data_IF_232689429898
#
_entry.id   IF_232689429898
#
_cell.length_a   1.000
_cell.length_b   1.000
_cell.length_c   1.000
_cell.angle_alpha   90.00
_cell.angle_beta   90.00
_cell.angle_gamma   90.00
#
_symmetry.space_group_name_H-M   'P 1'
#
loop_
_entity.id
_entity.type
_entity.pdbx_description
1 polymer ?
#
# COMPACT_ATOMS: atom_id res chain seq x y z
N UNK A 1 -9.43 15.77 -26.53
CA UNK A 1 -10.72 14.39 -26.50
C UNK A 1 -11.12 14.75 -25.06
N UNK A 2 -12.24 14.95 -24.92
CA UNK A 2 -13.20 14.06 -23.76
C UNK A 2 -13.02 12.79 -22.92
N UNK A 3 -12.21 12.92 -21.60
CA UNK A 3 -11.69 11.55 -20.95
C UNK A 3 -12.61 11.32 -19.98
N UNK A 4 -13.53 11.80 -19.76
CA UNK A 4 -14.92 11.54 -18.80
C UNK A 4 -15.69 11.19 -19.59
N UNK A 5 -16.18 9.55 -18.80
CA UNK A 5 -17.61 8.87 -19.64
C UNK A 5 -16.63 8.11 -20.38
N UNK A 6 -15.68 7.99 -21.24
CA UNK A 6 -14.85 7.37 -22.25
C UNK A 6 -15.22 5.97 -21.73
N UNK A 7 -14.95 5.54 -20.51
CA UNK A 7 -14.96 3.75 -20.55
C UNK A 7 -16.26 2.98 -21.14
N UNK A 8 -17.46 4.21 -21.02
CA UNK A 8 -18.48 3.42 -21.70
C UNK A 8 -18.67 3.04 -22.96
N UNK A 9 -17.63 4.03 -23.66
CA UNK A 9 -17.66 3.74 -25.29
C UNK A 9 -16.29 2.36 -25.32
N UNK A 10 -15.81 1.86 -24.37
CA UNK A 10 -14.77 0.93 -24.18
C UNK A 10 -15.35 -0.69 -25.38
N UNK A 11 -14.38 -0.76 -26.14
CA UNK A 11 -14.61 -2.22 -26.79
C UNK A 11 -14.71 -3.31 -25.38
N UNK A 12 -15.54 -4.29 -25.95
CA UNK A 12 -16.08 -5.51 -24.96
C UNK A 12 -14.68 -5.76 -24.39
N UNK A 13 -13.15 -6.14 -25.13
CA UNK A 13 -12.17 -6.45 -25.15
C UNK A 13 -11.27 -6.29 -24.08
N UNK A 14 -11.70 -4.91 -24.15
CA UNK A 14 -10.59 -3.89 -23.37
C UNK A 14 -11.69 -3.61 -21.54
N UNK A 15 -12.81 -3.49 -22.06
CA UNK A 15 -13.61 -3.87 -20.49
C UNK A 15 -13.35 -5.20 -19.90
N UNK A 16 -13.31 -6.09 -20.54
CA UNK A 16 -13.00 -7.86 -20.27
C UNK A 16 -11.25 -7.77 -19.28
N UNK A 17 -10.62 -7.16 -19.83
CA UNK A 17 -9.02 -6.76 -19.48
C UNK A 17 -9.11 -5.72 -18.35
N UNK A 18 -9.72 -4.78 -18.49
CA UNK A 18 -9.55 -4.07 -16.82
C UNK A 18 -10.27 -5.20 -15.77
N UNK A 19 -11.45 -6.01 -15.85
CA UNK A 19 -11.97 -6.55 -15.49
C UNK A 19 -11.20 -7.32 -14.61
N UNK A 20 -10.63 -8.01 -15.57
CA UNK A 20 -9.61 -9.42 -14.73
C UNK A 20 -8.43 -9.03 -14.09
N UNK A 21 -8.24 -7.95 -15.00
CA UNK A 21 -6.91 -6.71 -13.64
C UNK A 21 -7.09 -6.31 -12.61
N UNK A 22 -8.57 -5.62 -12.65
CA UNK A 22 -9.29 -5.28 -11.10
C UNK A 22 -9.36 -7.25 -10.06
N UNK A 23 -9.73 -7.61 -10.49
CA UNK A 23 -9.84 -8.97 -9.68
C UNK A 23 -8.53 -9.53 -9.55
N UNK A 24 -7.25 -9.59 -10.02
CA UNK A 24 -6.64 -9.47 -10.08
C UNK A 24 -5.45 -8.95 -8.73
N UNK A 25 -5.77 -7.47 -9.30
CA UNK A 25 -4.75 -6.63 -8.66
C UNK A 25 -5.72 -7.07 -6.78
N UNK A 26 -6.93 -7.17 -6.78
CA UNK A 26 -7.74 -7.20 -5.44
C UNK A 26 -7.24 -8.51 -4.30
N UNK A 27 -6.85 -9.66 -5.42
CA UNK A 27 -6.40 -10.55 -4.92
C UNK A 27 -5.59 -10.53 -3.89
N UNK A 28 -4.28 -9.82 -5.02
CA UNK A 28 -3.19 -9.45 -4.51
C UNK A 28 -3.00 -8.09 -3.21
N UNK A 29 -3.54 -7.85 -3.70
CA UNK A 29 -4.02 -6.16 -2.59
C UNK A 29 -4.55 -7.07 -1.04
N UNK A 30 -5.67 -7.89 -0.57
CA UNK A 30 -6.01 -8.09 -0.19
C UNK A 30 -4.97 -9.17 0.83
N UNK A 31 -4.47 -10.06 -0.27
CA UNK A 31 -3.59 -10.98 0.31
C UNK A 31 -1.96 -10.42 1.08
N UNK A 32 -2.09 -9.06 0.66
CA UNK A 32 -0.57 -8.04 1.48
C UNK A 32 -1.45 -7.74 2.40
N UNK A 33 -2.55 -7.07 2.37
CA UNK A 33 -3.50 -6.99 3.94
C UNK A 33 -3.42 -8.02 4.76
N UNK A 34 -3.66 -9.38 4.23
CA UNK A 34 -3.82 -10.60 5.05
C UNK A 34 -2.70 -10.37 5.79
N UNK A 35 -1.08 -10.49 5.03
CA UNK A 35 0.07 -10.39 5.65
C UNK A 35 0.18 -9.33 6.63
N UNK A 36 0.01 -8.05 6.19
CA UNK A 36 0.35 -7.08 7.29
C UNK A 36 -0.77 -7.37 8.82
N UNK A 37 -1.71 -7.75 8.46
CA UNK A 37 -2.28 -8.26 9.84
C UNK A 37 -1.90 -9.48 10.67
N UNK A 38 -1.61 -10.52 9.72
CA UNK A 38 -1.02 -11.46 10.66
C UNK A 38 0.42 -11.44 11.10
N UNK A 39 1.21 -10.55 10.57
CA UNK A 39 2.44 -10.08 11.26
C UNK A 39 2.42 -8.83 12.37
N UNK A 40 1.17 -8.15 11.93
CA UNK A 40 1.55 -6.59 12.96
C UNK A 40 0.02 -6.58 13.78
N UNK A 41 -0.81 -7.65 13.53
CA UNK A 41 -1.91 -7.71 14.08
C UNK A 41 -3.06 -5.90 13.83
N UNK A 42 -2.17 -5.12 12.71
CA UNK A 42 -2.39 -4.20 12.71
C UNK A 42 -2.38 -2.90 13.97
N UNK A 43 -1.71 -3.29 14.80
CA UNK A 43 -1.54 -2.26 16.30
C UNK A 43 0.20 -1.72 16.42
N UNK A 44 -0.04 -0.81 16.45
CA UNK A 44 1.36 0.05 17.13
C UNK A 44 2.33 -0.85 17.54
N UNK A 45 2.02 -1.41 18.98
CA UNK A 45 3.33 -2.22 19.32
C UNK A 45 3.43 -3.21 18.26
N UNK A 46 2.40 -3.75 17.49
CA UNK A 46 3.16 -4.99 16.62
C UNK A 46 3.90 -4.32 15.41
N UNK A 47 3.41 -3.24 15.00
CA UNK A 47 4.25 -2.65 13.62
C UNK A 47 5.51 -2.47 14.81
N UNK A 48 5.40 -1.50 15.80
CA UNK A 48 6.99 -1.71 16.22
C UNK A 48 7.68 -2.91 16.15
N UNK A 49 7.19 -4.07 16.92
CA UNK A 49 8.01 -5.08 17.45
C UNK A 49 8.22 -5.71 15.90
N UNK A 50 7.03 -5.78 14.95
CA UNK A 50 7.99 -5.99 13.34
C UNK A 50 8.70 -5.56 13.19
N UNK A 51 9.10 -4.99 12.92
CA UNK A 51 10.77 -3.82 12.40
C UNK A 51 11.60 -3.42 13.46
N UNK A 52 11.57 -3.17 14.95
CA UNK A 52 12.56 -3.18 15.77
C UNK A 52 12.63 -4.21 16.38
N UNK A 53 12.35 -5.49 16.41
CA UNK A 53 12.73 -6.37 17.61
C UNK A 53 11.77 -6.47 18.72
N UNK A 54 11.61 -7.44 19.31
CA UNK A 54 11.33 -7.51 20.59
C UNK A 54 12.46 -8.45 21.70
N UNK A 55 13.29 -8.12 20.95
CA UNK A 55 14.55 -9.48 21.67
C UNK A 55 14.79 -8.61 23.41
N UNK A 56 14.43 -7.81 23.99
CA UNK A 56 14.52 -7.42 24.87
C UNK A 56 13.45 -8.12 25.64
N UNK A 57 12.32 -8.26 25.67
CA UNK A 57 11.13 -9.40 25.82
C UNK A 57 10.96 -10.79 26.11
N UNK A 58 11.87 -11.36 26.95
CA UNK A 58 11.98 -12.77 27.04
C UNK A 58 10.80 -13.57 27.65
N UNK A 59 9.36 -13.06 27.99
CA UNK A 59 8.27 -13.85 28.27
C UNK A 59 7.52 -13.58 26.98
N UNK A 60 8.08 -13.02 25.68
CA UNK A 60 7.26 -12.97 24.37
C UNK A 60 7.32 -14.52 23.69
N UNK A 61 5.52 -15.05 23.72
CA UNK A 61 5.60 -16.20 22.71
C UNK A 61 6.03 -16.56 21.59
N UNK A 62 6.26 -15.29 20.85
CA UNK A 62 6.85 -14.79 19.61
C UNK A 62 7.91 -13.88 19.22
N UNK A 63 9.60 -14.67 19.53
CA UNK A 63 10.34 -13.79 18.82
C UNK A 63 10.48 -12.93 17.67
N UNK A 64 10.58 -11.94 17.64
CA UNK A 64 11.29 -11.11 16.47
C UNK A 64 12.20 -10.24 16.26
N UNK A 65 12.70 -10.36 15.11
CA UNK A 65 14.32 -9.64 15.28
C UNK A 65 14.18 -8.19 14.61
N UNK A 66 14.63 -7.27 15.15
CA UNK A 66 14.90 -6.35 14.27
C UNK A 66 15.43 -6.01 12.93
N UNK A 67 15.02 -5.66 11.68
CA UNK A 67 14.80 -5.88 10.39
C UNK A 67 16.41 -5.51 10.73
N UNK A 68 17.04 -5.81 9.32
CA UNK A 68 18.68 -5.38 8.90
C UNK A 68 18.01 -4.13 8.06
N UNK A 69 19.26 -3.35 7.75
CA UNK A 69 18.82 -2.22 6.93
C UNK A 69 18.59 -2.83 5.47
N UNK A 70 19.19 -3.87 4.83
CA UNK A 70 18.88 -4.38 3.94
C UNK A 70 17.54 -4.88 3.40
N UNK A 71 17.19 -5.29 4.36
CA UNK A 71 15.37 -5.91 4.30
C UNK A 71 14.67 -4.68 4.48
N UNK A 72 14.67 -3.55 5.33
CA UNK A 72 13.94 -2.30 5.15
C UNK A 72 13.97 -1.55 3.77
N UNK A 73 15.38 -1.48 3.37
CA UNK A 73 15.36 -0.94 2.30
C UNK A 73 14.83 -1.44 0.77
N UNK A 74 14.92 -2.52 1.02
CA UNK A 74 14.27 -3.52 0.12
C UNK A 74 12.74 -3.81 0.12
N UNK A 75 11.63 -3.42 1.56
CA UNK A 75 10.63 -3.12 1.35
C UNK A 75 10.25 -2.01 0.99
N UNK A 76 10.76 -0.77 1.74
CA UNK A 76 10.72 0.36 1.09
C UNK A 76 10.95 0.85 -0.32
N UNK A 77 11.70 0.47 -0.71
CA UNK A 77 12.12 0.29 -2.36
C UNK A 77 10.80 -0.80 -3.12
N UNK A 78 11.11 -1.73 -2.46
CA UNK A 78 9.55 -2.51 -4.10
C UNK A 78 8.38 -2.10 -3.51
N UNK A 79 7.78 -1.89 -2.16
CA UNK A 79 6.40 -0.89 -2.44
C UNK A 79 6.28 0.40 -3.14
N UNK A 80 7.38 1.39 -2.88
CA UNK A 80 7.29 2.53 -3.26
C UNK A 80 7.02 2.33 -5.12
N UNK A 81 8.34 1.66 -5.74
CA UNK A 81 8.04 1.95 -6.97
C UNK A 81 6.66 0.41 -7.59
N UNK A 82 6.59 -0.63 -6.93
CA UNK A 82 5.16 -1.43 -6.98
C UNK A 82 3.90 -0.62 -7.22
N UNK A 83 3.96 -0.06 -5.82
CA UNK A 83 1.99 0.68 -5.86
C UNK A 83 2.26 2.09 -6.15
N UNK A 84 3.56 2.75 -6.70
CA UNK A 84 3.22 3.86 -7.53
C UNK A 84 2.79 3.46 -8.68
N UNK A 85 3.67 1.81 -9.87
CA UNK A 85 3.15 1.63 -11.01
C UNK A 85 1.26 1.34 -10.74
N UNK A 86 1.00 0.60 -9.66
CA UNK A 86 -0.19 0.15 -9.87
C UNK A 86 -0.84 1.73 -9.49
N UNK A 87 -1.02 2.30 -8.80
CA UNK A 87 -1.89 3.66 -8.68
C UNK A 87 -2.38 4.24 -9.41
N UNK A 88 -1.10 4.46 -10.81
CA UNK A 88 -0.86 5.36 -11.83
C UNK A 88 -2.03 4.20 -13.13
N UNK A 89 -1.69 3.37 -13.23
CA UNK A 89 -2.59 2.64 -13.62
C UNK A 89 -4.10 2.73 -13.58
N UNK A 90 -4.01 2.50 -12.02
CA UNK A 90 -5.46 2.93 -11.42
C UNK A 90 -6.12 4.06 -11.40
N UNK A 91 -5.50 5.25 -11.53
CA UNK A 91 -5.89 6.43 -11.42
C UNK A 91 -6.46 6.80 -13.23
N UNK A 92 -5.40 6.15 -14.40
CA UNK A 92 -5.62 6.49 -15.44
C UNK A 92 -6.79 5.59 -15.78
N UNK A 93 -7.58 4.61 -15.39
CA UNK A 93 -8.83 3.92 -15.69
C UNK A 93 -9.81 4.50 -14.65
N UNK A 94 -9.65 5.33 -13.75
CA UNK A 94 -10.63 5.58 -13.39
C UNK A 94 -10.88 7.31 -13.82
N UNK A 95 -9.74 7.86 -14.60
CA UNK A 95 -10.09 9.06 -15.25
C UNK A 95 -10.98 8.55 -16.45
N UNK A 96 -11.25 7.80 -16.93
CA UNK A 96 -12.01 7.18 -17.99
C UNK A 96 -13.24 7.14 -16.95
N UNK A 97 -13.58 7.06 -16.22
CA UNK A 97 -15.21 6.57 -15.75
C UNK A 97 -16.12 7.90 -15.40
N UNK A 98 -17.83 7.53 -15.39
CA UNK A 98 -18.09 8.58 -15.32
C UNK A 98 -18.57 9.65 -13.80
N UNK A 99 -17.65 8.93 -12.78
CA UNK A 99 -17.40 9.22 -11.49
C UNK A 99 -17.37 11.22 -11.52
N UNK A 100 -18.03 11.73 -9.86
CA UNK A 100 -17.89 13.06 -10.01
C UNK A 100 -16.26 13.40 -9.94
N UNK A 101 -16.33 14.68 -10.68
CA UNK A 101 -14.84 15.29 -10.95
C UNK A 101 -14.00 15.21 -9.87
N UNK A 102 -14.62 15.99 -8.46
CA UNK A 102 -13.97 16.06 -7.49
C UNK A 102 -13.51 14.87 -6.56
N UNK A 103 -13.96 14.12 -6.96
CA UNK A 103 -13.86 12.75 -5.88
C UNK A 103 -12.94 11.70 -6.68
N UNK A 104 -13.39 11.76 -7.79
CA UNK A 104 -12.07 11.43 -9.21
C UNK A 104 -10.87 11.88 -8.49
N UNK A 105 -10.68 12.53 -9.06
CA UNK A 105 -9.64 13.93 -8.61
C UNK A 105 -8.71 13.33 -6.88
N UNK A 106 -9.86 13.42 -6.00
CA UNK A 106 -9.05 12.92 -4.85
C UNK A 106 -8.97 11.59 -4.80
N UNK A 107 -9.62 10.18 -5.31
CA UNK A 107 -9.10 9.19 -5.56
C UNK A 107 -7.51 8.62 -6.34
N UNK A 108 -7.72 9.82 -7.38
CA UNK A 108 -6.40 9.52 -7.92
C UNK A 108 -4.67 9.56 -7.20
N UNK A 109 -5.17 10.83 -6.30
CA UNK A 109 -3.78 11.39 -5.61
C UNK A 109 -3.85 10.97 -4.40
N UNK A 110 -4.55 10.72 -3.74
CA UNK A 110 -4.30 10.58 -2.25
C UNK A 110 -3.39 9.21 -2.41
N UNK A 111 -3.69 8.37 -3.02
CA UNK A 111 -3.03 6.61 -2.86
C UNK A 111 -1.74 6.98 -2.76
N UNK A 112 -0.81 8.11 -4.09
CA UNK A 112 0.61 8.16 -3.86
C UNK A 112 0.99 8.72 -2.53
N UNK A 113 0.32 9.64 -1.53
CA UNK A 113 0.61 10.31 -0.48
C UNK A 113 0.67 9.42 0.43
N UNK A 114 -0.11 8.86 0.32
CA UNK A 114 0.00 7.66 1.49
C UNK A 114 1.11 6.44 1.58
N UNK A 115 1.40 6.37 0.41
CA UNK A 115 2.45 4.98 -0.11
C UNK A 115 3.73 5.88 0.29
N UNK A 116 3.94 7.12 0.47
CA UNK A 116 5.31 7.87 0.72
C UNK A 116 5.34 8.35 1.80
N UNK A 117 4.00 8.39 2.97
CA UNK A 117 3.84 8.25 4.31
C UNK A 117 4.25 6.61 4.94
N UNK A 118 3.21 5.96 4.36
CA UNK A 118 3.50 5.14 4.84
C UNK A 118 4.77 4.04 5.24
N UNK A 119 5.45 4.27 3.54
CA UNK A 119 6.70 3.17 3.65
C UNK A 119 7.70 4.15 3.71
N UNK A 120 7.79 5.47 3.94
CA UNK A 120 8.96 6.70 4.32
C UNK A 120 8.68 6.67 5.76
N UNK A 121 7.43 6.19 6.79
CA UNK A 121 7.11 5.99 7.92
C UNK A 121 7.70 4.96 8.61
N UNK A 122 7.42 4.03 7.95
CA UNK A 122 8.20 2.72 8.11
C UNK A 122 10.05 2.35 8.00
N UNK A 123 10.35 3.70 6.62
CA UNK A 123 12.12 3.78 7.27
C UNK A 123 12.25 4.78 8.62
N UNK A 124 11.40 5.97 8.91
CA UNK A 124 11.56 6.71 10.02
C UNK A 124 11.42 5.72 11.07
N UNK A 125 10.41 5.32 11.67
CA UNK A 125 10.71 4.18 12.78
C UNK A 125 11.77 3.16 12.61
N UNK A 126 11.96 3.29 11.76
CA UNK A 126 13.85 2.02 12.00
C UNK A 126 14.48 2.83 12.02
N UNK A 127 14.57 3.95 11.91
CA UNK A 127 15.59 5.25 12.50
C UNK A 127 15.96 4.99 13.68
N UNK A 128 14.34 4.88 14.58
CA UNK A 128 14.27 5.43 15.68
C UNK A 128 13.16 6.54 16.24
N UNK A 129 12.80 6.99 14.92
CA UNK A 129 11.44 7.77 15.35
C UNK A 129 10.57 6.80 15.65
N UNK A 130 10.53 6.48 16.67
CA UNK A 130 8.72 5.36 17.14
C UNK A 130 7.57 6.10 16.99
N UNK A 131 7.64 7.41 16.90
CA UNK A 131 6.19 8.03 16.34
C UNK A 131 5.39 7.24 15.26
N UNK A 132 6.04 7.59 14.18
CA UNK A 132 5.65 7.08 13.44
C UNK A 132 4.74 5.97 13.04
N UNK A 133 4.74 5.24 13.82
CA UNK A 133 4.03 3.38 14.40
C UNK A 133 2.43 4.29 14.01
N UNK A 134 1.90 5.27 14.13
CA UNK A 134 0.76 5.93 14.17
C UNK A 134 0.14 5.83 12.72
N UNK A 135 1.01 6.76 12.07
CA UNK A 135 1.13 7.11 10.67
C UNK A 135 0.97 5.76 9.82
N UNK A 136 1.80 4.53 10.35
CA UNK A 136 1.93 3.18 9.28
C UNK A 136 0.38 2.28 9.41
N UNK A 137 -0.54 2.90 10.52
CA UNK A 137 -1.60 1.74 10.85
C UNK A 137 -2.76 3.10 10.11
#
# INVERSE_FOLDING_TARGET
>A
MEVHGLIHQFPKEIKVVIFVFIITLSVGFYGGLSFVNNTTSMQPKGVESNYLGNEKDEDSDVMKFKKSEREILTIVHNHILSMSVIFFLLSLILATTSINKKLKYFLMIEPFLSVVLTFGGIYLLWNGLLWFKYVII
#
